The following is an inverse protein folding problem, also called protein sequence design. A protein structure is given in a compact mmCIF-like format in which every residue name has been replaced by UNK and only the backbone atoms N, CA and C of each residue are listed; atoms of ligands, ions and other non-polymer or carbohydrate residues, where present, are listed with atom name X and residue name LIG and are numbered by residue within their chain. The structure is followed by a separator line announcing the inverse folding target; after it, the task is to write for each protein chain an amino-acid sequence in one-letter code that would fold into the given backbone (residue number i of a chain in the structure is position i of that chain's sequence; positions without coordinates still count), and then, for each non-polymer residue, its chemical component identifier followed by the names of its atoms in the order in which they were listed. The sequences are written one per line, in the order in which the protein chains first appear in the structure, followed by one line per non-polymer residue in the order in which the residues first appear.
data_IF_361023398746
#
_entry.id   IF_361023398746
#
_cell.length_a   1.000
_cell.length_b   1.000
_cell.length_c   1.000
_cell.angle_alpha   90.00
_cell.angle_beta   90.00
_cell.angle_gamma   90.00
#
_symmetry.space_group_name_H-M   'P 1'
#
loop_
_entity.id
_entity.type
_entity.pdbx_description
1 polymer ?
#
# COMPACT_ATOMS: atom_id res chain seq x y z
N UNK A 1 15.01 10.92 19.47
CA UNK A 1 14.69 10.31 18.33
C UNK A 1 14.47 8.73 18.65
N UNK A 2 12.99 8.40 18.09
CA UNK A 2 12.67 6.94 18.12
C UNK A 2 12.67 6.15 17.61
N UNK A 3 13.96 5.17 17.59
CA UNK A 3 13.79 4.37 15.75
C UNK A 3 12.69 3.95 15.99
N UNK A 4 12.89 3.59 14.36
CA UNK A 4 11.29 2.48 13.88
C UNK A 4 12.28 1.14 13.36
N UNK A 5 11.84 0.36 14.49
CA UNK A 5 12.78 -1.15 14.37
C UNK A 5 12.15 -1.77 13.28
N UNK A 6 12.59 -2.15 11.99
CA UNK A 6 12.07 -2.71 11.05
C UNK A 6 11.78 -4.11 10.79
N UNK A 7 11.37 -4.94 11.35
CA UNK A 7 10.99 -5.78 11.86
C UNK A 7 11.63 -7.06 10.55
N UNK A 8 11.94 -8.18 10.03
CA UNK A 8 11.91 -8.95 9.23
C UNK A 8 11.16 -9.86 8.85
N UNK A 9 9.89 -9.95 7.68
CA UNK A 9 8.74 -10.63 7.07
C UNK A 9 8.87 -11.93 7.72
N UNK A 10 10.10 -12.96 7.78
CA UNK A 10 10.09 -14.38 7.59
C UNK A 10 9.97 -14.58 8.91
N UNK A 11 10.09 -14.43 10.14
CA UNK A 11 10.14 -15.07 11.56
C UNK A 11 8.57 -15.04 12.48
N UNK A 12 7.49 -14.29 12.04
CA UNK A 12 6.45 -13.95 12.86
C UNK A 12 4.93 -13.65 12.68
N UNK A 13 4.30 -13.95 11.18
CA UNK A 13 3.34 -14.46 10.73
C UNK A 13 2.16 -15.29 11.50
N UNK A 14 3.08 -16.48 11.96
CA UNK A 14 2.60 -17.38 13.25
C UNK A 14 2.55 -16.93 14.60
N UNK A 15 3.34 -16.02 15.32
CA UNK A 15 2.86 -15.44 16.50
C UNK A 15 1.48 -14.50 16.99
N UNK A 16 0.53 -15.02 18.07
CA UNK A 16 -0.75 -14.77 18.33
C UNK A 16 -0.68 -13.33 18.95
N UNK A 17 0.36 -12.61 19.10
CA UNK A 17 0.78 -11.22 19.52
C UNK A 17 0.46 -10.30 18.09
N UNK A 18 1.39 -10.70 17.21
CA UNK A 18 1.01 -10.31 15.68
C UNK A 18 -0.85 -10.28 15.48
N UNK A 19 -1.17 -11.28 15.13
CA UNK A 19 -2.68 -11.56 14.89
C UNK A 19 -3.34 -10.69 15.47
N UNK A 20 -3.22 -10.49 17.21
CA UNK A 20 -4.21 -9.78 17.78
C UNK A 20 -3.78 -8.43 17.26
N UNK A 21 -2.14 -7.76 17.28
CA UNK A 21 -2.17 -6.35 16.72
C UNK A 21 -2.83 -5.82 15.50
N UNK A 22 -2.51 -6.53 14.62
CA UNK A 22 -3.20 -6.89 13.23
C UNK A 22 -4.86 -6.51 13.06
N UNK A 23 -4.89 -7.17 13.97
CA UNK A 23 -6.80 -7.27 14.49
C UNK A 23 -7.30 -5.98 14.98
N UNK A 24 -6.67 -5.76 15.83
CA UNK A 24 -7.15 -4.45 16.53
C UNK A 24 -6.60 -2.66 15.16
N UNK A 25 -5.83 -3.24 14.49
CA UNK A 25 -5.29 -2.19 13.74
C UNK A 25 -6.37 -2.21 12.73
N UNK A 26 -6.64 -3.17 12.30
CA UNK A 26 -8.14 -3.39 11.12
C UNK A 26 -8.99 -2.56 11.43
N UNK A 27 -9.76 -3.23 12.86
CA UNK A 27 -10.71 -2.61 13.85
C UNK A 27 -10.97 -0.96 13.61
N UNK A 28 -9.38 -0.51 14.07
CA UNK A 28 -9.42 1.22 14.44
C UNK A 28 -9.71 1.69 13.10
N UNK A 29 -9.13 1.22 11.85
CA UNK A 29 -9.22 1.54 10.38
C UNK A 29 -11.09 1.15 10.10
N UNK A 30 -11.55 0.13 10.63
CA UNK A 30 -12.98 0.18 9.95
C UNK A 30 -13.88 0.57 10.49
N UNK A 31 -13.75 1.40 11.99
CA UNK A 31 -14.68 2.49 12.81
C UNK A 31 -14.14 3.81 11.66
N UNK A 32 -13.37 4.31 10.74
CA UNK A 32 -12.94 5.27 10.35
C UNK A 32 -13.98 5.21 9.05
N UNK A 33 -13.64 3.93 7.97
CA UNK A 33 -14.54 3.51 6.93
C UNK A 33 -16.29 3.68 7.43
N UNK A 34 -16.66 2.89 8.34
CA UNK A 34 -17.88 3.19 9.09
C UNK A 34 -18.47 4.39 9.14
N UNK A 35 -17.68 5.35 9.59
CA UNK A 35 -17.72 7.10 9.86
C UNK A 35 -17.81 8.00 8.58
N UNK A 36 -17.86 7.03 7.28
CA UNK A 36 -17.65 7.50 6.32
C UNK A 36 -16.38 9.08 5.79
N UNK A 37 -15.40 8.10 6.72
CA UNK A 37 -13.76 9.23 6.43
C UNK A 37 -13.21 8.50 5.51
N UNK A 38 -13.26 9.01 4.16
CA UNK A 38 -12.45 8.75 3.22
C UNK A 38 -11.31 8.46 3.45
N UNK A 39 -10.02 7.69 3.14
CA UNK A 39 -8.64 7.31 2.89
C UNK A 39 -8.01 9.27 2.48
N UNK A 40 -6.92 9.08 2.65
CA UNK A 40 -6.02 10.61 2.08
C UNK A 40 -5.05 9.82 0.87
N UNK A 41 -5.37 10.14 -0.35
CA UNK A 41 -4.42 9.71 -1.18
C UNK A 41 -2.66 10.60 -0.59
N UNK A 42 -1.13 9.50 -1.36
CA UNK A 42 -0.31 9.82 -1.20
C UNK A 42 0.31 10.26 -2.36
N UNK A 43 0.48 11.17 -2.81
CA UNK A 43 0.61 12.32 -4.37
C UNK A 43 1.92 11.28 -4.79
N UNK A 44 3.20 11.29 -3.93
CA UNK A 44 4.47 10.94 -4.82
C UNK A 44 4.66 9.59 -4.61
N UNK A 45 3.78 8.92 -4.96
CA UNK A 45 3.84 7.26 -5.48
C UNK A 45 3.70 6.48 -6.78
N UNK A 46 3.76 5.56 -7.41
CA UNK A 46 3.85 5.05 -8.32
C UNK A 46 1.94 4.30 -8.70
N UNK A 47 1.50 4.15 -8.14
CA UNK A 47 0.18 3.97 -7.74
C UNK A 47 -1.12 4.40 -6.85
N UNK A 48 -2.00 3.55 -6.51
CA UNK A 48 -2.65 4.25 -5.33
C UNK A 48 -2.07 3.97 -4.29
N UNK A 49 -1.72 4.59 -2.96
CA UNK A 49 -1.83 4.76 -1.63
C UNK A 49 -1.99 5.93 -0.95
N UNK A 50 -2.60 5.15 0.08
CA UNK A 50 -3.57 6.15 0.79
C UNK A 50 -3.40 5.98 2.30
N UNK A 51 -3.44 7.12 3.42
CA UNK A 51 -3.57 6.93 4.23
C UNK A 51 -4.73 6.45 5.38
N UNK A 52 -5.17 5.65 5.91
CA UNK A 52 -6.48 5.56 6.73
C UNK A 52 -6.32 5.88 7.61
N UNK A 53 -7.67 5.96 8.19
CA UNK A 53 -8.10 6.95 9.60
C UNK A 53 -8.97 6.35 10.78
N UNK A 54 -8.37 6.74 11.54
CA UNK A 54 -9.90 6.33 12.30
C UNK A 54 -10.98 7.46 12.34
N UNK A 55 -12.32 7.01 13.13
CA UNK A 55 -13.61 7.89 13.10
C UNK A 55 -12.92 9.36 13.92
N UNK A 56 -11.77 9.53 14.20
CA UNK A 56 -11.50 10.76 14.90
C UNK A 56 -9.92 11.59 14.01
N UNK A 57 -10.49 10.89 12.75
CA UNK A 57 -9.30 11.55 11.72
C UNK A 57 -7.98 11.42 11.77
N UNK A 58 -7.51 9.99 12.67
CA UNK A 58 -6.09 10.18 13.42
C UNK A 58 -5.65 8.88 12.05
N UNK A 59 -4.41 9.04 11.73
CA UNK A 59 -3.78 8.42 10.25
C UNK A 59 -3.71 6.88 11.55
N UNK A 60 -3.75 5.94 10.72
CA UNK A 60 -3.72 4.42 11.30
C UNK A 60 -2.29 3.64 10.32
N UNK A 61 -2.98 3.59 9.24
CA UNK A 61 -2.24 2.67 8.23
C UNK A 61 -2.11 3.29 6.93
N UNK A 62 -1.16 2.33 6.20
CA UNK A 62 -1.21 2.84 4.88
C UNK A 62 -1.92 1.94 4.08
N UNK A 63 -2.42 1.79 3.20
CA UNK A 63 -3.55 1.29 2.46
C UNK A 63 -2.73 1.06 0.93
N UNK A 64 -2.64 0.09 0.31
CA UNK A 64 -2.47 -0.32 -1.26
C UNK A 64 -3.04 -0.90 -2.09
N UNK A 65 -3.96 -0.57 -2.58
CA UNK A 65 -5.15 -2.01 -3.45
C UNK A 65 -4.07 -2.50 -4.73
N UNK A 66 -4.29 -3.46 -4.72
CA UNK A 66 -3.36 -4.61 -5.52
C UNK A 66 -4.14 -4.29 -7.18
N UNK A 67 -5.34 -3.52 -7.39
CA UNK A 67 -5.79 -3.08 -8.73
C UNK A 67 -5.36 -1.55 -9.01
N UNK A 68 -4.97 -0.99 -7.87
CA UNK A 68 -4.53 0.49 -8.42
C UNK A 68 -3.05 0.45 -8.24
N UNK A 69 -2.00 -0.64 -8.33
CA UNK A 69 -0.51 -0.98 -7.81
C UNK A 69 0.08 -0.02 -9.51
N UNK A 70 1.15 0.35 -9.47
CA UNK A 70 1.81 0.35 -11.25
C UNK A 70 1.21 -0.30 -11.79
N UNK A 71 1.14 -0.24 -12.63
CA UNK A 71 0.72 -0.92 -14.19
C UNK A 71 -1.12 -1.49 -13.97
N UNK A 72 -1.41 -1.04 -12.63
CA UNK A 72 -2.92 -1.86 -12.69
C UNK A 72 -4.19 -1.41 -13.07
N UNK A 73 -5.08 -2.04 -13.57
CA UNK A 73 -5.98 -1.64 -14.24
C UNK A 73 -6.97 -0.38 -13.66
N UNK A 74 -6.66 -0.17 -12.71
CA UNK A 74 -7.83 0.95 -12.12
C UNK A 74 -6.50 2.02 -11.21
N UNK A 75 -5.15 1.77 -11.93
CA UNK A 75 -4.20 2.91 -11.10
C UNK A 75 -4.97 4.29 -11.29
N UNK A 76 -4.76 5.04 -10.48
CA UNK A 76 -5.25 6.55 -10.22
C UNK A 76 -4.19 7.46 -10.98
N UNK A 77 -3.04 6.91 -11.18
CA UNK A 77 -2.13 7.86 -12.01
C UNK A 77 -1.84 7.77 -12.88
N UNK A 78 -2.33 6.71 -13.77
CA UNK A 78 -1.83 6.83 -14.81
C UNK A 78 -0.54 6.29 -15.39
N UNK A 79 -0.01 5.10 -14.51
CA UNK A 79 1.37 4.76 -14.81
C UNK A 79 0.92 3.15 -15.89
N UNK A 80 0.73 3.72 -17.01
CA UNK A 80 0.39 2.50 -17.88
C UNK A 80 1.89 1.86 -18.33
N UNK A 81 1.60 0.59 -18.42
CA UNK A 81 2.56 -0.11 -19.27
C UNK A 81 2.83 0.99 -20.51
N UNK A 82 3.73 1.25 -20.86
CA UNK A 82 4.46 1.59 -22.11
C UNK A 82 4.88 0.76 -23.17
N UNK A 83 3.60 0.29 -23.53
CA UNK A 83 3.46 -0.64 -24.70
C UNK A 83 3.23 0.60 -26.25
N UNK A 84 2.53 1.98 -25.71
CA UNK A 84 2.73 2.67 -26.55
C UNK A 84 3.86 3.96 -27.13
N UNK A 85 4.99 3.81 -26.80
CA UNK A 85 5.71 4.19 -27.07
C UNK A 85 6.67 2.94 -27.26
N UNK A 86 6.74 3.16 -29.24
CA UNK A 86 7.87 2.47 -29.74
C UNK A 86 9.57 2.82 -29.51
N UNK A 87 9.65 2.38 -29.17
CA UNK A 87 11.37 2.59 -28.94
C UNK A 87 11.41 3.30 -27.12
N UNK A 88 12.17 2.88 -26.40
CA UNK A 88 13.43 2.73 -25.58
C UNK A 88 13.22 2.06 -24.39
N UNK A 89 13.79 0.83 -24.30
CA UNK A 89 13.83 -0.59 -23.75
C UNK A 89 14.28 -0.15 -22.34
N UNK A 90 14.00 0.48 -21.40
CA UNK A 90 14.70 0.37 -20.26
C UNK A 90 14.40 -0.65 -18.89
N UNK A 91 13.40 -1.64 -19.33
CA UNK A 91 12.93 -2.29 -18.70
C UNK A 91 13.92 -4.01 -19.05
N UNK A 92 14.73 -4.52 -18.45
CA UNK A 92 14.86 -5.83 -18.90
C UNK A 92 14.13 -6.91 -19.02
N UNK A 93 13.98 -7.76 -20.35
CA UNK A 93 12.91 -8.28 -20.41
C UNK A 93 12.85 -9.60 -19.48
N UNK A 94 11.71 -9.42 -18.73
CA UNK A 94 11.86 -10.81 -17.48
C UNK A 94 11.54 -10.28 -15.94
N UNK A 95 11.54 -9.30 -15.88
CA UNK A 95 11.21 -8.39 -13.94
C UNK A 95 10.15 -8.14 -14.46
N UNK A 96 8.66 -8.35 -13.89
CA UNK A 96 7.95 -7.31 -13.60
C UNK A 96 8.11 -5.94 -12.40
N UNK A 97 7.22 -5.76 -12.56
CA UNK A 97 6.81 -4.39 -11.18
C UNK A 97 6.67 -4.90 -10.17
N UNK A 98 8.00 -4.71 -9.15
CA UNK A 98 7.59 -5.85 -7.57
C UNK A 98 9.03 -6.76 -7.57
N UNK A 99 9.13 -7.53 -8.61
CA UNK A 99 10.68 -8.41 -8.54
C UNK A 99 11.88 -7.90 -7.90
N UNK A 100 11.63 -6.65 -7.45
CA UNK A 100 12.87 -6.13 -6.66
C UNK A 100 12.49 -5.65 -5.39
N UNK A 101 11.92 -6.01 -4.44
CA UNK A 101 11.88 -6.15 -3.28
C UNK A 101 12.52 -7.33 -2.29
#
# INVERSE_FOLDING_TARGET
MHSIEVLKPSAYTGSSMYFKEAALLANQVLTGLQARIAPVPINDCTGGVYYLRTKNRRLTGVFKPADEEAYAPNNPKEFLKLEKSGGLSGMRKGISAGDAA
#
